data_IF_723616921857
#
_entry.id   IF_723616921857
#
_cell.length_a   1.000
_cell.length_b   1.000
_cell.length_c   1.000
_cell.angle_alpha   90.00
_cell.angle_beta   90.00
_cell.angle_gamma   90.00
#
_symmetry.space_group_name_H-M   'P 1'
#
loop_
_entity.id
_entity.type
_entity.pdbx_description
1 polymer ?
#
# COMPACT_ATOMS: atom_id res chain seq x y z
N UNK A 1 3.72 -15.78 6.33
CA UNK A 1 2.53 -16.24 7.17
C UNK A 1 2.06 -17.36 5.73
N UNK A 2 0.95 -17.89 6.34
CA UNK A 2 0.62 -19.18 5.21
C UNK A 2 -0.53 -18.59 4.14
N UNK A 3 -1.50 -17.86 4.52
CA UNK A 3 -2.43 -16.50 4.03
C UNK A 3 -2.50 -15.25 4.60
N UNK A 4 -2.33 -14.24 3.71
CA UNK A 4 -2.23 -12.64 3.24
C UNK A 4 -3.71 -12.24 3.30
N UNK A 5 -4.35 -11.95 4.84
CA UNK A 5 -5.87 -11.89 4.37
C UNK A 5 -6.04 -10.52 3.88
N UNK A 6 -5.75 -9.62 4.53
CA UNK A 6 -5.64 -7.80 3.98
C UNK A 6 -4.46 -7.57 3.39
N UNK A 7 -3.70 -8.70 2.28
CA UNK A 7 -2.68 -8.42 1.50
C UNK A 7 -3.53 -7.78 0.36
N UNK A 8 -4.48 -7.60 -0.12
CA UNK A 8 -5.19 -7.16 -1.20
C UNK A 8 -5.86 -5.49 -1.06
N UNK A 9 -5.81 -5.10 0.69
CA UNK A 9 -6.44 -3.95 0.78
C UNK A 9 -5.03 -2.83 1.15
N UNK A 10 -5.47 -1.36 0.82
CA UNK A 10 -4.82 -0.22 1.04
C UNK A 10 -5.17 -0.19 2.48
N UNK A 11 -4.10 0.51 3.12
CA UNK A 11 -4.13 0.93 4.53
C UNK A 11 -5.09 1.77 4.82
N UNK A 12 -5.54 2.74 4.36
CA UNK A 12 -7.18 3.55 4.93
C UNK A 12 -7.87 2.77 4.25
N UNK A 13 -7.71 1.72 3.54
CA UNK A 13 -8.99 0.68 3.44
C UNK A 13 -9.26 -0.51 4.73
N UNK A 14 -7.72 -0.52 5.42
CA UNK A 14 -7.74 -1.11 6.72
C UNK A 14 -8.96 -0.83 7.54
N UNK A 15 -8.22 0.55 8.38
CA UNK A 15 -8.86 1.89 8.68
C UNK A 15 -10.57 1.78 8.38
N UNK A 16 -11.18 1.98 7.38
CA UNK A 16 -12.08 1.97 6.99
C UNK A 16 -12.84 0.49 7.48
N UNK A 17 -12.59 -0.53 6.86
CA UNK A 17 -12.71 -1.75 6.93
C UNK A 17 -13.28 -2.12 9.17
N UNK A 18 -12.38 -1.48 9.50
CA UNK A 18 -12.15 -1.38 11.28
C UNK A 18 -13.48 -0.76 11.84
N UNK A 19 -13.34 0.16 11.10
CA UNK A 19 -14.64 1.46 11.66
C UNK A 19 -15.99 0.73 11.14
N UNK A 20 -15.54 0.30 10.05
CA UNK A 20 -17.42 -0.88 9.51
C UNK A 20 -17.33 -1.78 10.46
N UNK A 21 -16.71 -2.28 10.98
CA UNK A 21 -16.62 -3.65 12.10
C UNK A 21 -17.19 -3.09 13.43
N UNK A 22 -16.96 -2.18 13.92
CA UNK A 22 -17.04 -1.01 14.87
C UNK A 22 -18.23 -0.45 15.54
N UNK A 23 -19.09 -0.37 13.79
CA UNK A 23 -20.50 0.66 13.76
C UNK A 23 -21.45 0.18 14.91
N UNK A 24 -21.89 -0.80 15.07
CA UNK A 24 -22.54 -1.23 16.15
C UNK A 24 -21.79 -1.73 17.39
N UNK A 25 -20.69 -1.87 17.46
CA UNK A 25 -19.91 -2.01 18.72
C UNK A 25 -18.65 -2.11 18.76
N UNK A 26 -18.19 -1.40 19.81
CA UNK A 26 -16.55 -1.70 19.86
C UNK A 26 -15.91 -3.23 19.91
N UNK A 27 -15.61 -3.35 18.88
CA UNK A 27 -15.26 -4.65 18.74
C UNK A 27 -13.43 -5.00 18.71
N UNK A 28 -12.80 -4.14 17.99
CA UNK A 28 -11.36 -3.31 17.99
C UNK A 28 -11.55 -2.37 18.42
N UNK A 29 -10.45 -2.38 19.49
CA UNK A 29 -10.23 -1.35 20.51
C UNK A 29 -10.32 0.16 19.79
N UNK A 30 -10.77 1.19 20.44
CA UNK A 30 -10.15 2.69 19.81
C UNK A 30 -8.68 2.72 19.13
N UNK A 31 -8.25 2.76 20.61
CA UNK A 31 -6.67 3.23 21.04
C UNK A 31 -5.80 2.47 19.60
N UNK A 32 -6.56 1.60 18.76
CA UNK A 32 -5.63 0.64 17.81
C UNK A 32 -5.33 1.73 16.52
N UNK A 33 -6.95 2.45 16.33
CA UNK A 33 -7.17 2.73 15.38
C UNK A 33 -6.40 4.39 15.08
N UNK A 34 -6.29 5.17 16.20
CA UNK A 34 -5.81 6.38 16.80
C UNK A 34 -4.45 6.37 16.33
N UNK A 35 -3.90 5.05 17.19
CA UNK A 35 -2.33 4.90 17.52
C UNK A 35 -1.54 5.48 15.81
N UNK A 36 -0.98 6.26 15.87
CA UNK A 36 0.07 6.58 15.05
C UNK A 36 0.98 5.02 14.36
N UNK A 37 0.58 4.68 12.87
CA UNK A 37 1.34 3.73 12.22
C UNK A 37 2.77 3.45 12.75
N UNK A 38 3.36 2.71 13.20
CA UNK A 38 4.95 2.49 13.48
C UNK A 38 5.02 0.85 13.36
N UNK A 39 6.26 0.83 12.70
CA UNK A 39 6.55 -0.95 12.35
C UNK A 39 7.25 -1.34 13.86
N UNK A 40 7.43 -0.46 14.78
CA UNK A 40 8.15 -0.69 16.43
C UNK A 40 9.26 -2.03 15.99
N UNK A 41 9.92 -1.57 14.99
CA UNK A 41 11.03 -2.85 14.89
C UNK A 41 12.99 -1.99 15.69
N UNK A 42 12.74 -1.28 15.78
CA UNK A 42 13.64 -0.40 16.64
C UNK A 42 12.63 0.83 17.82
N UNK A 43 13.25 1.33 18.92
CA UNK A 43 12.74 2.48 20.05
C UNK A 43 12.97 3.40 18.99
N UNK A 44 11.61 4.18 19.08
CA UNK A 44 10.99 5.62 18.44
C UNK A 44 11.04 5.47 16.83
N UNK A 45 11.07 3.98 16.49
CA UNK A 45 10.64 3.96 14.98
C UNK A 45 9.29 4.30 14.46
N UNK A 46 9.17 5.58 13.60
CA UNK A 46 7.84 5.60 12.73
C UNK A 46 7.97 5.34 11.66
N UNK A 47 6.83 4.91 10.98
CA UNK A 47 6.49 4.24 9.20
C UNK A 47 6.48 5.51 8.85
N UNK A 48 6.13 6.64 9.31
CA UNK A 48 6.23 8.02 8.53
C UNK A 48 7.82 8.54 8.27
N UNK A 49 8.65 7.59 8.85
CA UNK A 49 10.33 7.91 8.41
C UNK A 49 10.60 7.56 7.56
N UNK A 50 9.87 6.62 7.12
CA UNK A 50 10.45 5.75 5.21
C UNK A 50 9.66 6.33 4.63
N UNK A 51 7.89 5.74 4.45
CA UNK A 51 6.92 6.30 3.59
C UNK A 51 6.12 7.48 4.06
N UNK A 52 5.44 8.45 2.91
CA UNK A 52 4.56 9.04 3.07
C UNK A 52 3.45 9.17 3.88
N UNK A 53 2.47 9.71 4.26
CA UNK A 53 1.49 9.49 5.09
C UNK A 53 0.37 8.72 4.21
N UNK A 54 -0.25 7.83 4.85
CA UNK A 54 -0.98 6.59 3.44
C UNK A 54 -2.18 7.72 2.99
N UNK A 55 -2.75 8.26 3.58
CA UNK A 55 -3.77 9.33 3.02
C UNK A 55 -3.15 10.28 1.88
N UNK A 56 -1.79 9.85 1.35
CA UNK A 56 -1.54 10.04 0.09
C UNK A 56 -0.75 8.91 -0.84
N UNK A 57 -0.31 8.17 -0.06
CA UNK A 57 0.62 7.23 -0.56
C UNK A 57 -0.69 6.47 -1.18
N UNK A 58 -2.02 6.12 -0.84
CA UNK A 58 -2.88 5.07 -1.05
C UNK A 58 -3.62 5.49 -2.72
N UNK A 59 -3.57 7.01 -2.20
CA UNK A 59 -4.12 7.00 -3.67
C UNK A 59 -3.33 6.81 -4.88
N UNK A 60 -2.26 7.31 -4.70
CA UNK A 60 -1.00 7.25 -6.01
C UNK A 60 -0.56 5.91 -6.45
N UNK A 61 -0.72 5.23 -5.01
CA UNK A 61 -0.50 3.60 -5.62
C UNK A 61 -1.91 2.56 -6.55
N UNK A 62 -3.11 3.30 -5.83
CA UNK A 62 -4.57 2.98 -6.63
C UNK A 62 -4.34 3.72 -8.50
N UNK A 63 -4.13 4.59 -8.35
CA UNK A 63 -3.67 5.19 -9.82
C UNK A 63 -2.70 4.25 -10.68
N UNK A 64 -1.76 4.23 -9.99
CA UNK A 64 -0.40 3.35 -10.90
C UNK A 64 -0.71 1.93 -10.88
N UNK A 65 -1.35 1.16 -9.82
CA UNK A 65 -1.70 -0.07 -10.10
C UNK A 65 -2.93 -0.40 -10.91
N UNK A 66 -3.87 -0.01 -9.89
CA UNK A 66 -5.59 -0.44 -10.49
C UNK A 66 -5.64 0.58 -11.96
N UNK A 67 -5.35 1.27 -11.88
CA UNK A 67 -5.63 2.19 -13.27
C UNK A 67 -4.73 2.05 -14.01
N UNK A 68 -3.70 2.03 -13.60
CA UNK A 68 -2.25 1.82 -14.67
C UNK A 68 -1.89 3.08 -15.09
N UNK A 69 -2.15 4.51 -14.63
CA UNK A 69 -1.77 5.31 -15.09
C UNK A 69 -0.14 5.60 -14.58
N UNK A 70 0.67 6.00 -16.06
CA UNK A 70 1.91 6.55 -16.14
C UNK A 70 2.53 7.63 -15.07
N UNK A 71 3.47 7.68 -14.60
CA UNK A 71 4.16 9.06 -13.98
C UNK A 71 3.56 10.46 -14.43
N UNK A 72 3.31 10.94 -15.16
CA UNK A 72 3.16 11.63 -15.82
C UNK A 72 1.58 12.12 -15.80
N UNK A 73 0.87 11.44 -16.14
CA UNK A 73 -0.47 11.08 -15.56
C UNK A 73 -0.91 11.33 -14.30
N UNK A 74 0.23 11.11 -12.92
CA UNK A 74 -0.34 11.00 -11.81
C UNK A 74 -0.19 12.37 -11.22
N UNK A 75 1.01 12.74 -11.95
CA UNK A 75 2.11 14.25 -11.62
C UNK A 75 1.12 14.91 -12.11
N UNK A 76 -0.29 14.84 -13.62
CA UNK A 76 -1.01 15.67 -14.02
C UNK A 76 -2.06 15.68 -13.15
N UNK A 77 -2.74 15.14 -12.05
CA UNK A 77 -3.89 14.97 -11.00
C UNK A 77 -2.92 15.90 -9.67
N UNK A 78 -2.29 16.48 -10.01
CA UNK A 78 -1.59 17.86 -8.80
C UNK A 78 -0.60 16.88 -7.67
N UNK A 79 0.29 15.79 -8.26
CA UNK A 79 0.61 15.40 -6.54
C UNK A 79 2.13 15.24 -7.03
N UNK A 80 3.23 15.44 -6.38
CA UNK A 80 4.27 16.27 -6.05
C UNK A 80 5.16 14.92 -6.91
N UNK A 81 6.17 15.50 -8.51
CA UNK A 81 6.94 14.58 -8.91
C UNK A 81 8.00 14.12 -8.64
N UNK A 82 8.38 14.47 -7.03
CA UNK A 82 9.49 13.88 -6.11
C UNK A 82 8.78 12.65 -5.37
N UNK A 83 7.60 12.94 -5.18
CA UNK A 83 6.67 12.29 -4.43
C UNK A 83 6.66 10.90 -5.53
N UNK A 84 5.97 11.18 -6.52
CA UNK A 84 5.30 10.14 -7.58
C UNK A 84 6.83 9.29 -7.70
N UNK A 85 7.99 9.94 -8.30
CA UNK A 85 8.91 9.20 -8.94
C UNK A 85 9.64 8.33 -7.35
N UNK A 86 9.61 8.80 -6.38
CA UNK A 86 9.80 7.89 -4.97
C UNK A 86 9.41 6.68 -5.00
N UNK A 87 8.00 6.72 -4.99
CA UNK A 87 7.02 5.67 -4.34
C UNK A 87 6.81 4.68 -5.80
N UNK A 88 7.11 5.21 -7.10
CA UNK A 88 7.00 4.16 -8.27
C UNK A 88 8.12 3.87 -8.08
N UNK A 89 9.00 3.91 -7.67
CA UNK A 89 10.50 3.66 -7.56
C UNK A 89 10.63 2.37 -6.44
N UNK A 90 10.14 3.29 -5.17
CA UNK A 90 9.64 1.96 -3.97
C UNK A 90 8.78 0.80 -4.34
N UNK A 91 7.91 0.89 -5.36
CA UNK A 91 6.83 0.19 -5.86
C UNK A 91 7.93 -1.51 -6.56
N UNK A 92 8.76 -0.48 -7.46
CA UNK A 92 9.26 -1.42 -8.99
C UNK A 92 10.41 -2.49 -8.05
N UNK A 93 11.37 -1.78 -7.25
CA UNK A 93 12.44 -2.48 -6.34
C UNK A 93 11.83 -3.36 -5.21
N UNK A 94 10.76 -3.41 -4.89
CA UNK A 94 10.01 -4.32 -3.89
C UNK A 94 9.82 -5.57 -4.18
N UNK A 95 9.65 -5.77 -6.01
CA UNK A 95 9.14 -6.85 -6.56
C UNK A 95 9.12 -8.05 -6.21
N UNK A 96 10.76 -8.58 -5.42
CA UNK A 96 11.05 -9.52 -5.16
C UNK A 96 10.46 -9.68 -3.59
N UNK A 97 10.06 -8.84 -2.52
CA UNK A 97 9.61 -9.49 -1.57
C UNK A 97 7.64 -10.08 -2.18
N UNK A 98 7.41 -9.42 -3.19
CA UNK A 98 6.27 -9.52 -3.75
C UNK A 98 6.24 -11.50 -4.04
N UNK A 99 7.11 -11.35 -4.51
CA UNK A 99 7.07 -12.95 -5.22
C UNK A 99 7.02 -13.70 -4.01
N UNK A 100 8.12 -13.54 -2.74
CA UNK A 100 7.96 -14.53 -2.15
C UNK A 100 6.77 -14.43 -0.43
N UNK A 101 5.91 -13.13 -0.86
CA UNK A 101 4.72 -13.68 -0.13
C UNK A 101 3.98 -14.38 -0.58
N UNK A 102 3.31 -14.90 0.61
CA UNK A 102 2.39 -15.55 0.71
C UNK A 102 0.98 -15.45 0.31
N UNK A 103 0.12 -17.03 -0.71
CA UNK A 103 -1.95 -16.21 -1.06
C UNK A 103 -2.20 -15.22 -0.33
N UNK A 104 -2.64 -14.35 -1.09
CA UNK A 104 -3.56 -13.54 -0.94
C UNK A 104 -4.90 -13.45 -1.33
N UNK A 105 -5.86 -13.04 -0.41
CA UNK A 105 -7.44 -12.69 -1.09
C UNK A 105 -7.41 -11.70 -1.82
N UNK A 106 -7.98 -12.16 -3.22
CA UNK A 106 -8.21 -11.02 -3.73
C UNK A 106 -9.58 -10.52 -3.83
N UNK A 107 -9.92 -8.80 -3.45
CA UNK A 107 -10.90 -8.17 -3.51
C UNK A 107 -10.92 -6.96 -4.36
N UNK A 108 -9.20 -6.36 -4.91
CA UNK A 108 -9.07 -5.77 -6.03
C UNK A 108 -9.59 -6.29 -7.59
N UNK A 109 -9.56 -5.37 -8.53
CA UNK A 109 -9.38 -5.80 -9.67
C UNK A 109 -8.15 -5.87 -10.22
N UNK A 110 -7.42 -5.75 -9.35
CA UNK A 110 -6.10 -5.90 -9.97
C UNK A 110 -4.96 -5.89 -8.64
N UNK A 111 -4.74 -6.96 -7.60
CA UNK A 111 -3.94 -7.43 -6.82
C UNK A 111 -2.86 -8.24 -7.23
N UNK A 112 -2.05 -7.60 -6.13
CA UNK A 112 -0.91 -8.13 -6.48
C UNK A 112 -0.39 -9.82 -6.44
N UNK A 113 0.67 -10.45 -7.16
CA UNK A 113 0.33 -11.80 -7.16
C UNK A 113 -0.62 -12.02 -8.95
N UNK A 114 -0.81 -12.97 -9.03
CA UNK A 114 -1.85 -13.14 -10.67
C UNK A 114 -2.74 -12.08 -10.95
N UNK A 115 -2.59 -11.30 -10.34
CA UNK A 115 -3.30 -9.71 -11.09
C UNK A 115 -2.22 -8.54 -11.47
N UNK A 116 -0.97 -8.87 -11.19
CA UNK A 116 -0.26 -8.18 -11.60
C UNK A 116 1.37 -8.88 -11.64
N UNK A 117 1.56 -9.34 -12.81
CA UNK A 117 3.15 -9.94 -12.76
C UNK A 117 3.71 -9.08 -13.74
N UNK A 118 4.95 -8.62 -12.78
CA UNK A 118 6.33 -8.42 -12.92
C UNK A 118 7.66 -8.77 -13.07
N UNK A 119 8.04 -8.41 -13.85
CA UNK A 119 9.62 -9.34 -13.61
C UNK A 119 10.66 -9.06 -12.34
N UNK A 120 11.24 -9.67 -11.79
CA UNK A 120 11.57 -9.31 -10.57
C UNK A 120 13.00 -8.24 -10.95
N UNK A 121 14.03 -8.57 -12.14
CA UNK A 121 14.94 -7.81 -12.87
C UNK A 121 14.23 -7.77 -13.85
N UNK A 122 13.82 -5.88 -13.74
CA UNK A 122 13.93 -5.52 -15.48
C UNK A 122 13.94 -3.85 -14.94
N UNK A 123 14.25 -3.37 -15.91
CA UNK A 123 14.37 -1.26 -15.84
C UNK A 123 12.96 -0.86 -16.44
N UNK A 124 12.33 -0.28 -15.16
CA UNK A 124 10.93 -0.01 -15.82
C UNK A 124 11.06 1.56 -15.29
N UNK A 125 10.83 2.80 -15.95
CA UNK A 125 10.97 3.95 -16.04
C UNK A 125 12.42 4.68 -15.19
N UNK A 126 13.38 4.44 -16.12
CA UNK A 126 14.64 4.85 -16.03
C UNK A 126 14.54 6.27 -16.30
#
# INVERSE_FOLDING_TARGET
>A
GGLGILGDLYKMQVYALARYINRDKEIIPVHILEKAPSAELRPDQKDSDSLPEYDVLDPILYQYIERRQGPKEIIAMGYDPELVARILRMVNVNEYKRNQFCPIIRVSPKAFGVGRRVPIVGKYLS
#
